data_IF_228892758161
#
_entry.id   IF_228892758161
#
_cell.length_a   1.000
_cell.length_b   1.000
_cell.length_c   1.000
_cell.angle_alpha   90.00
_cell.angle_beta   90.00
_cell.angle_gamma   90.00
#
_symmetry.space_group_name_H-M   'P 1'
#
loop_
_entity.id
_entity.type
_entity.pdbx_description
1 polymer ?
#
# COMPACT_ATOMS: atom_id res chain seq x y z
N UNK A 1 -14.26 11.07 -8.72
CA UNK A 1 -13.24 12.23 -8.04
C UNK A 1 -14.14 13.59 -7.48
N UNK A 2 -14.42 14.06 -9.16
CA UNK A 2 -14.80 15.44 -8.49
C UNK A 2 -16.19 15.84 -6.94
N UNK A 3 -17.21 14.66 -7.53
CA UNK A 3 -18.34 14.43 -6.17
C UNK A 3 -17.72 13.98 -5.59
N UNK A 4 -16.64 13.24 -5.03
CA UNK A 4 -16.34 12.56 -3.62
C UNK A 4 -15.90 14.20 -2.90
N UNK A 5 -14.57 15.15 -4.31
CA UNK A 5 -14.08 16.20 -3.07
C UNK A 5 -15.48 17.36 -3.07
N UNK A 6 -16.10 17.46 -3.63
CA UNK A 6 -17.33 18.05 -2.99
C UNK A 6 -17.88 18.08 -1.78
N UNK A 7 -18.49 16.37 -1.52
CA UNK A 7 -18.42 16.16 -0.40
C UNK A 7 -17.44 16.30 0.62
N UNK A 8 -16.47 16.07 0.55
CA UNK A 8 -15.14 16.13 1.85
C UNK A 8 -15.20 17.75 1.73
N UNK A 9 -15.27 18.51 1.23
CA UNK A 9 -15.56 19.81 1.19
C UNK A 9 -16.36 20.64 2.10
N UNK A 10 -17.81 19.99 1.81
CA UNK A 10 -18.88 20.27 2.20
C UNK A 10 -19.12 19.38 4.00
N UNK A 11 -18.48 18.62 3.87
CA UNK A 11 -18.04 17.84 5.46
C UNK A 11 -17.04 18.80 6.02
N UNK A 12 -16.79 19.57 5.73
CA UNK A 12 -15.09 20.15 6.19
C UNK A 12 -13.83 19.06 6.63
N UNK A 13 -14.28 17.87 5.14
CA UNK A 13 -13.03 17.37 6.04
C UNK A 13 -11.76 17.46 4.52
N UNK A 14 -10.46 17.64 5.28
CA UNK A 14 -9.18 18.35 4.91
C UNK A 14 -8.18 17.28 4.50
N UNK A 15 -8.12 16.08 4.51
CA UNK A 15 -7.97 15.29 4.57
C UNK A 15 -8.30 13.91 4.28
N UNK A 16 -7.24 12.88 3.33
CA UNK A 16 -7.80 11.86 2.32
C UNK A 16 -6.76 10.92 2.23
N UNK A 17 -7.32 9.83 2.56
CA UNK A 17 -6.41 8.27 2.12
C UNK A 17 -6.42 8.53 0.36
N UNK A 18 -5.74 8.12 -0.64
CA UNK A 18 -6.01 8.12 -2.01
C UNK A 18 -6.14 6.78 -2.38
N UNK A 19 -7.12 6.13 -2.83
CA UNK A 19 -7.14 4.83 -3.47
C UNK A 19 -6.57 4.83 -4.99
N UNK A 20 -5.67 4.14 -4.75
CA UNK A 20 -5.15 4.08 -6.37
C UNK A 20 -5.82 2.96 -7.31
N UNK A 21 -7.21 3.46 -7.90
CA UNK A 21 -8.10 2.23 -8.84
C UNK A 21 -8.70 3.23 -10.13
N UNK A 22 -9.05 2.70 -10.39
CA UNK A 22 -9.51 3.11 -11.81
C UNK A 22 -10.49 4.26 -11.93
N UNK A 23 -11.56 4.18 -10.87
CA UNK A 23 -12.36 5.23 -10.48
C UNK A 23 -12.09 6.62 -9.75
N UNK A 24 -10.42 6.68 -9.41
CA UNK A 24 -10.25 7.61 -8.43
C UNK A 24 -9.19 8.24 -8.99
N UNK A 25 -7.85 7.43 -9.33
CA UNK A 25 -6.33 7.62 -9.70
C UNK A 25 -5.82 6.90 -11.08
N UNK A 26 -5.86 6.20 -11.58
CA UNK A 26 -4.78 5.26 -12.17
C UNK A 26 -3.20 5.46 -12.19
N UNK A 27 -2.92 3.74 -11.55
CA UNK A 27 -1.62 3.79 -11.02
C UNK A 27 -1.43 1.81 -11.66
N UNK A 28 -0.44 1.85 -12.30
CA UNK A 28 -0.05 0.46 -13.01
C UNK A 28 1.40 0.48 -12.92
N UNK A 29 2.41 -0.71 -13.03
CA UNK A 29 3.62 -1.19 -13.28
C UNK A 29 3.85 -0.24 -14.23
N UNK A 30 3.45 0.31 -15.01
CA UNK A 30 4.27 1.42 -15.80
C UNK A 30 4.54 2.76 -15.90
N UNK A 31 3.53 3.44 -15.08
CA UNK A 31 2.97 4.77 -14.42
C UNK A 31 1.60 5.02 -13.55
N UNK A 32 1.67 6.00 -13.55
CA UNK A 32 0.42 6.55 -13.21
C UNK A 32 -0.26 8.06 -13.73
N UNK A 33 -0.84 8.25 -13.75
CA UNK A 33 -2.35 9.91 -14.57
C UNK A 33 -1.70 10.80 -14.00
N UNK A 34 -1.75 11.63 -14.76
CA UNK A 34 -1.49 12.72 -14.47
C UNK A 34 -1.66 13.54 -13.09
N UNK A 35 -0.94 14.24 -11.93
CA UNK A 35 -0.49 14.15 -10.74
C UNK A 35 -1.01 15.88 -10.88
N UNK A 36 -0.42 16.59 -11.73
CA UNK A 36 -0.75 18.13 -11.84
C UNK A 36 -2.46 18.15 -11.62
N UNK A 37 -2.87 17.47 -12.82
CA UNK A 37 -4.66 17.71 -12.72
C UNK A 37 -4.98 17.15 -11.09
N UNK A 38 -4.80 16.30 -10.80
CA UNK A 38 -5.49 15.74 -9.07
C UNK A 38 -4.72 16.49 -8.57
N UNK A 39 -3.59 17.31 -8.31
CA UNK A 39 -3.68 18.55 -7.50
C UNK A 39 -3.83 19.96 -7.92
N UNK A 40 -4.32 19.90 -8.63
CA UNK A 40 -5.46 21.07 -8.88
C UNK A 40 -6.78 20.85 -8.38
N UNK A 41 -7.54 19.87 -8.35
CA UNK A 41 -8.59 19.67 -7.90
C UNK A 41 -8.33 19.58 -6.65
N UNK A 42 -7.38 19.00 -5.62
CA UNK A 42 -7.46 18.90 -4.22
C UNK A 42 -6.85 20.22 -4.01
N UNK A 43 -6.71 21.33 -4.21
CA UNK A 43 -6.16 22.37 -3.94
C UNK A 43 -7.86 23.47 -4.00
N UNK A 44 -8.29 23.15 -5.06
CA UNK A 44 -9.84 23.49 -5.25
C UNK A 44 -10.60 23.20 -4.19
N UNK A 45 -10.08 22.21 -3.64
CA UNK A 45 -11.47 21.92 -2.45
C UNK A 45 -10.74 21.83 -1.29
N UNK A 46 -9.59 22.29 -1.04
CA UNK A 46 -9.07 22.54 0.28
C UNK A 46 -8.83 21.20 0.63
N UNK A 47 -8.28 20.33 0.02
CA UNK A 47 -8.13 18.61 0.51
C UNK A 47 -6.56 18.23 0.33
N UNK A 48 -6.20 17.86 1.02
CA UNK A 48 -4.83 16.97 0.90
C UNK A 48 -5.01 15.64 1.10
N UNK A 49 -4.04 14.76 0.86
CA UNK A 49 -3.69 13.60 0.76
C UNK A 49 -2.60 13.30 1.17
N UNK A 50 -3.02 12.22 2.75
CA UNK A 50 -2.31 12.04 3.83
C UNK A 50 -1.63 10.60 3.86
N UNK A 51 -2.24 9.55 2.64
CA UNK A 51 -1.72 8.23 2.37
C UNK A 51 -2.39 8.09 1.11
N UNK A 52 -1.53 7.14 0.67
CA UNK A 52 -2.04 6.32 -0.77
C UNK A 52 -2.06 5.02 -0.27
N UNK A 53 -3.03 4.11 -1.14
CA UNK A 53 -3.00 2.97 -1.29
C UNK A 53 -3.22 2.22 -2.39
N UNK A 54 -1.71 1.57 -2.94
CA UNK A 54 -2.26 0.88 -4.14
C UNK A 54 -2.87 -0.39 -3.78
N UNK A 55 -4.12 -0.78 -4.59
CA UNK A 55 -4.70 -2.39 -4.17
C UNK A 55 -3.79 -3.33 -4.95
N UNK A 56 -3.94 -4.15 -3.68
CA UNK A 56 -3.01 -5.14 -4.02
C UNK A 56 -3.49 -6.98 -3.55
N UNK A 57 -5.00 -6.81 -2.97
CA UNK A 57 -5.76 -7.82 -3.13
C UNK A 57 -6.30 -8.83 -4.31
N UNK A 58 -6.12 -8.11 -5.13
CA UNK A 58 -6.67 -8.48 -6.71
C UNK A 58 -6.18 -9.32 -7.47
N UNK A 59 -5.33 -10.16 -6.67
CA UNK A 59 -4.19 -10.44 -7.53
C UNK A 59 -2.80 -10.70 -8.73
N UNK A 60 -3.51 -9.43 -9.04
CA UNK A 60 -2.61 -8.70 -10.28
C UNK A 60 -1.14 -8.53 -9.91
N UNK A 61 -1.07 -7.67 -8.53
CA UNK A 61 0.54 -7.27 -8.17
C UNK A 61 0.57 -7.81 -7.02
N UNK A 62 1.66 -8.65 -6.20
CA UNK A 62 1.76 -9.69 -5.32
C UNK A 62 3.39 -9.37 -4.82
N UNK A 63 3.10 -9.20 -3.34
CA UNK A 63 4.26 -9.13 -2.67
C UNK A 63 5.10 -10.23 -2.75
N UNK A 64 4.83 -11.89 -2.89
CA UNK A 64 5.33 -12.99 -2.98
C UNK A 64 5.05 -13.54 -4.03
N UNK A 65 4.93 -12.91 -4.96
CA UNK A 65 4.85 -13.65 -6.66
C UNK A 65 5.89 -14.57 -6.92
N UNK A 66 5.71 -15.49 -7.26
CA UNK A 66 6.53 -16.56 -7.94
C UNK A 66 7.60 -16.37 -9.00
N UNK A 67 6.48 -16.21 -10.06
CA UNK A 67 7.64 -15.44 -11.28
C UNK A 67 8.16 -14.29 -10.86
N UNK A 68 9.76 -14.28 -11.48
CA UNK A 68 10.42 -12.96 -11.02
C UNK A 68 9.69 -11.70 -12.04
N UNK A 69 9.19 -11.98 -13.35
CA UNK A 69 8.77 -11.20 -14.10
C UNK A 69 7.79 -10.61 -13.60
N UNK A 70 6.69 -11.29 -12.50
CA UNK A 70 5.12 -10.74 -12.29
C UNK A 70 6.14 -9.84 -10.67
N UNK A 71 7.14 -10.26 -9.80
CA UNK A 71 7.38 -10.01 -8.25
C UNK A 71 8.01 -8.52 -9.16
N UNK A 72 9.42 -8.39 -10.64
CA UNK A 72 9.23 -7.43 -10.79
C UNK A 72 8.13 -5.95 -10.87
N UNK A 73 6.92 -6.48 -11.70
CA UNK A 73 6.02 -5.63 -11.95
C UNK A 73 5.46 -5.49 -10.63
N UNK A 74 5.17 -6.39 -9.69
CA UNK A 74 4.65 -5.65 -8.32
C UNK A 74 5.46 -4.83 -7.73
N UNK A 75 6.95 -5.07 -7.92
CA UNK A 75 8.01 -3.67 -6.97
C UNK A 75 7.69 -2.38 -8.23
N UNK A 76 7.42 -2.63 -9.19
CA UNK A 76 7.61 -0.90 -10.30
C UNK A 76 6.06 -0.70 -9.43
N UNK A 77 5.27 -0.95 -9.53
CA UNK A 77 3.83 -1.12 -9.14
C UNK A 77 3.89 -0.64 -7.61
N UNK A 78 4.30 -0.92 -7.26
CA UNK A 78 4.64 -0.28 -5.51
C UNK A 78 5.47 0.55 -5.43
N UNK A 79 6.24 0.80 -6.41
CA UNK A 79 7.33 1.93 -6.03
C UNK A 79 6.07 3.60 -7.16
N UNK A 80 5.91 3.16 -7.69
CA UNK A 80 4.98 4.16 -8.68
C UNK A 80 4.06 4.25 -7.45
N UNK A 81 3.59 3.62 -6.85
CA UNK A 81 2.94 4.25 -5.23
C UNK A 81 3.59 5.43 -4.17
N UNK A 82 4.68 4.52 -3.98
CA UNK A 82 5.84 5.71 -2.91
C UNK A 82 6.34 6.76 -3.89
N UNK A 83 6.55 6.78 -4.96
CA UNK A 83 6.87 7.75 -5.57
C UNK A 83 5.36 9.32 -5.95
N UNK A 84 4.35 8.81 -6.27
CA UNK A 84 3.25 9.20 -6.43
C UNK A 84 2.84 9.80 -4.96
N UNK A 85 2.92 9.40 -3.90
CA UNK A 85 2.93 9.70 -2.36
C UNK A 85 3.92 10.71 -2.16
N UNK A 86 5.19 10.90 -2.76
CA UNK A 86 5.64 12.15 -2.79
C UNK A 86 5.69 12.70 -3.23
N UNK A 87 5.15 13.22 -4.38
CA UNK A 87 4.78 13.95 -5.79
C UNK A 87 3.75 14.68 -5.17
N UNK A 88 2.39 13.72 -4.24
CA UNK A 88 1.20 14.45 -3.42
C UNK A 88 1.28 14.83 -2.63
N UNK A 89 2.81 15.07 -1.44
CA UNK A 89 3.45 15.52 -0.12
C UNK A 89 2.56 14.53 1.36
N UNK A 90 2.18 13.40 0.17
CA UNK A 90 1.78 12.11 1.49
C UNK A 90 3.29 11.59 2.46
N UNK A 91 2.70 11.52 3.28
CA UNK A 91 3.89 11.16 4.17
C UNK A 91 4.00 9.29 4.16
N UNK A 92 2.93 8.71 3.44
CA UNK A 92 2.98 7.24 4.04
C UNK A 92 2.04 6.53 2.89
N UNK A 93 2.74 5.33 2.45
CA UNK A 93 2.49 4.32 1.72
C UNK A 93 1.51 3.39 2.69
N UNK A 94 0.31 2.69 2.12
CA UNK A 94 0.00 1.63 3.46
C UNK A 94 -0.01 0.10 2.38
N UNK A 95 0.93 -0.84 2.54
CA UNK A 95 1.14 -1.89 2.17
C UNK A 95 0.79 -2.81 3.07
N UNK A 96 0.68 -4.36 1.86
CA UNK A 96 0.62 -5.38 3.06
C UNK A 96 1.11 -6.49 2.53
N UNK A 97 1.05 -8.17 2.83
CA UNK A 97 1.55 -9.12 2.40
C UNK A 97 1.18 -9.85 1.04
N UNK A 98 -0.03 -9.27 0.69
CA UNK A 98 -1.01 -10.17 -0.31
C UNK A 98 -1.04 -11.38 -0.19
N UNK A 99 -1.01 -12.35 -0.97
CA UNK A 99 -1.60 -13.58 -0.86
C UNK A 99 -0.08 -14.33 -1.57
N UNK A 100 0.03 -15.78 -0.86
CA UNK A 100 1.29 -16.75 -1.14
C UNK A 100 -0.04 -17.79 -1.79
N UNK A 101 0.85 -18.68 -2.18
CA UNK A 101 0.14 -19.59 -3.55
C UNK A 101 -0.01 -20.98 -2.64
N UNK A 102 -1.09 -21.32 -3.06
CA UNK A 102 -1.49 -22.78 -2.10
C UNK A 102 -0.92 -23.64 -2.86
N UNK A 103 -0.38 -24.41 -1.72
CA UNK A 103 0.71 -25.58 -1.70
C UNK A 103 1.89 -25.21 -1.93
N UNK A 104 2.12 -24.16 -1.88
CA UNK A 104 3.90 -23.62 -2.14
C UNK A 104 4.32 -23.78 -0.04
N UNK A 105 5.22 -23.94 -0.09
CA UNK A 105 6.39 -23.76 1.00
C UNK A 105 6.01 -22.39 1.66
N UNK A 106 5.50 -21.99 2.67
CA UNK A 106 4.98 -21.03 3.43
C UNK A 106 6.31 -20.03 3.89
N UNK A 107 7.56 -20.79 4.02
CA UNK A 107 8.68 -20.07 4.33
C UNK A 107 8.92 -19.49 3.34
N UNK A 108 8.66 -20.01 1.85
CA UNK A 108 9.54 -18.99 0.58
C UNK A 108 8.65 -18.14 0.76
N UNK A 109 7.29 -18.38 0.45
CA UNK A 109 6.51 -17.26 0.16
C UNK A 109 7.14 -16.31 1.33
N UNK A 110 6.86 -16.60 2.23
CA UNK A 110 7.46 -14.89 3.23
C UNK A 110 8.49 -14.15 3.33
N UNK A 111 9.58 -15.08 3.03
CA UNK A 111 11.16 -14.64 2.72
C UNK A 111 10.58 -13.44 0.98
N UNK A 112 9.96 -14.21 0.06
CA UNK A 112 10.13 -13.27 -1.19
C UNK A 112 8.96 -11.84 -0.46
N UNK A 113 7.72 -12.06 0.34
CA UNK A 113 7.32 -10.94 0.62
C UNK A 113 8.22 -9.79 1.49
N UNK A 114 8.70 -10.41 2.52
CA UNK A 114 10.09 -9.92 3.30
C UNK A 114 10.87 -8.83 2.39
N UNK A 115 11.57 -10.12 1.87
CA UNK A 115 12.80 -9.40 0.80
C UNK A 115 11.98 -8.28 -0.65
N UNK A 116 11.11 -8.57 -0.80
CA UNK A 116 9.95 -7.46 -1.16
C UNK A 116 9.82 -5.80 -0.48
N UNK A 117 9.08 -6.50 0.64
CA UNK A 117 8.87 -5.30 1.74
C UNK A 117 10.76 -4.88 1.75
N UNK A 118 11.64 -4.96 2.28
CA UNK A 118 12.89 -4.54 2.47
C UNK A 118 13.62 -3.73 0.96
N UNK A 119 12.95 -4.04 -0.20
CA UNK A 119 13.27 -3.40 -1.38
C UNK A 119 12.80 -2.45 -1.52
N UNK A 120 11.19 -1.93 -1.16
CA UNK A 120 10.31 -1.00 -1.55
C UNK A 120 10.82 -0.18 -0.32
N UNK A 121 11.77 -0.33 1.04
CA UNK A 121 11.79 0.58 2.02
C UNK A 121 12.91 1.61 1.18
N UNK A 122 13.42 0.45 0.41
CA UNK A 122 15.02 1.32 -0.05
C UNK A 122 14.35 2.42 -1.11
N UNK A 123 13.53 2.28 -2.03
CA UNK A 123 12.81 3.16 -2.50
C UNK A 123 12.05 4.37 -1.75
N UNK A 124 11.48 4.18 -0.88
CA UNK A 124 10.39 4.93 -0.02
C UNK A 124 11.72 5.99 1.07
N UNK A 125 12.60 5.23 1.60
CA UNK A 125 13.72 6.42 2.31
C UNK A 125 14.24 7.74 1.70
N UNK A 126 14.41 7.65 0.85
CA UNK A 126 14.72 8.90 -0.26
C UNK A 126 13.44 9.90 -0.18
N UNK A 127 12.38 9.57 -1.25
CA UNK A 127 11.32 9.87 -0.92
C UNK A 127 11.00 10.50 -0.01
N UNK A 128 11.40 10.54 0.86
CA UNK A 128 10.76 10.70 2.64
C UNK A 128 9.35 10.01 2.95
N UNK A 129 9.17 8.54 2.64
CA UNK A 129 7.92 8.08 2.60
C UNK A 129 7.98 7.06 3.84
N UNK A 130 7.13 6.58 4.18
CA UNK A 130 6.96 5.35 5.06
C UNK A 130 5.96 4.67 4.60
N UNK A 131 6.54 3.71 4.72
CA UNK A 131 5.36 2.33 4.30
C UNK A 131 4.94 1.49 5.88
N UNK A 132 3.14 1.86 5.40
CA UNK A 132 2.80 1.19 6.99
C UNK A 132 1.84 -0.07 6.12
N UNK A 133 2.29 -1.05 7.21
CA UNK A 133 1.71 -2.50 6.57
C UNK A 133 0.65 -2.67 7.69
N UNK A 134 -0.17 -2.58 7.07
CA UNK A 134 -1.54 -3.57 8.09
C UNK A 134 -1.67 -5.12 7.43
N UNK A 135 -1.76 -5.38 8.87
CA UNK A 135 -2.53 -6.75 8.84
C UNK A 135 -4.00 -7.19 8.11
N UNK A 136 -3.97 -8.04 7.36
CA UNK A 136 -5.38 -8.47 6.43
C UNK A 136 -5.97 -9.70 7.31
N UNK A 137 -7.56 -9.59 7.07
CA UNK A 137 -8.15 -11.08 7.43
C UNK A 137 -7.71 -12.16 6.79
N UNK A 138 -7.88 -13.35 7.28
CA UNK A 138 -7.81 -14.49 6.23
C UNK A 138 -8.25 -14.97 5.07
N UNK A 139 -9.17 -14.25 5.03
CA UNK A 139 -9.48 -14.28 3.76
C UNK A 139 -9.33 -13.20 2.63
N UNK A 140 -8.47 -12.33 3.08
CA UNK A 140 -7.83 -11.24 2.49
C UNK A 140 -6.23 -11.90 2.13
N UNK A 141 -5.74 -12.46 2.95
CA UNK A 141 -4.22 -12.79 3.62
C UNK A 141 -4.14 -14.11 3.94
N UNK A 142 -3.13 -14.89 3.15
CA UNK A 142 -2.35 -15.91 3.88
C UNK A 142 -0.81 -15.94 4.62
N UNK A 143 -0.47 -14.32 3.77
CA UNK A 143 0.56 -14.34 5.33
C UNK A 143 0.82 -13.64 6.49
N UNK A 144 0.27 -12.48 5.88
CA UNK A 144 -0.03 -11.39 7.12
C UNK A 144 -1.10 -10.64 7.74
N UNK A 145 -1.84 -12.00 8.32
CA UNK A 145 -3.41 -11.76 8.61
C UNK A 145 -3.59 -11.67 9.84
N UNK A 146 -2.53 -11.36 11.23
CA UNK A 146 -2.93 -10.78 12.53
C UNK A 146 -1.24 -10.30 12.85
N UNK A 147 -2.22 -9.62 14.13
CA UNK A 147 -0.57 -8.60 14.76
C UNK A 147 0.67 -9.57 14.55
N UNK A 148 0.43 -10.67 15.07
CA UNK A 148 2.05 -11.41 15.65
C UNK A 148 2.38 -11.53 14.10
N UNK A 149 1.95 -12.00 13.07
CA UNK A 149 2.76 -12.04 11.92
C UNK A 149 2.89 -10.86 11.33
N UNK A 150 2.16 -9.41 11.31
CA UNK A 150 2.22 -8.27 11.33
C UNK A 150 3.93 -7.82 12.12
N UNK A 151 4.12 -8.11 13.25
CA UNK A 151 5.20 -7.94 14.11
C UNK A 151 6.67 -8.65 13.33
N UNK A 152 5.77 -9.67 13.42
CA UNK A 152 7.28 -10.69 12.63
C UNK A 152 7.89 -10.10 11.39
N UNK A 153 7.08 -10.00 10.73
CA UNK A 153 7.60 -9.05 9.44
C UNK A 153 8.58 -7.65 9.41
N UNK A 154 7.43 -7.23 10.39
CA UNK A 154 8.09 -5.85 10.60
C UNK A 154 9.77 -6.08 10.80
N UNK A 155 10.13 -7.20 12.10
CA UNK A 155 10.85 -6.53 12.32
C UNK A 155 11.85 -7.85 12.01
N UNK A 156 11.51 -8.32 10.93
CA UNK A 156 12.29 -9.33 9.97
C UNK A 156 12.57 -8.37 8.77
N UNK A 157 12.13 -7.56 8.13
CA UNK A 157 12.33 -6.31 7.28
C UNK A 157 13.01 -5.74 7.76
N UNK A 158 13.26 -5.42 9.44
CA UNK A 158 14.03 -4.57 9.99
C UNK A 158 14.78 -2.70 9.81
N UNK A 159 13.58 -2.50 8.73
CA UNK A 159 13.74 -1.35 7.95
C UNK A 159 13.13 0.49 8.78
N UNK A 160 13.91 1.51 8.89
CA UNK A 160 13.02 2.28 9.27
C UNK A 160 11.78 3.07 8.52
N UNK A 161 12.16 2.65 7.52
CA UNK A 161 10.55 3.18 6.73
C UNK A 161 9.94 2.35 6.86
N UNK A 162 9.82 1.02 7.31
CA UNK A 162 8.68 0.58 7.55
C UNK A 162 7.95 0.19 9.10
N UNK A 163 6.51 0.63 8.86
CA UNK A 163 5.95 0.69 10.28
C UNK A 163 4.48 0.04 10.53
N UNK A 164 4.00 -0.38 10.87
CA UNK A 164 2.87 -1.19 11.03
C UNK A 164 1.66 0.35 11.59
N UNK A 165 0.39 -0.51 10.70
CA UNK A 165 -0.76 0.24 11.39
C UNK A 165 -1.80 -1.27 11.74
N UNK A 166 -3.10 -0.88 12.50
CA UNK A 166 -3.79 -1.42 13.31
C UNK A 166 -5.40 -1.58 12.08
N UNK A 167 -5.67 -2.36 11.22
CA UNK A 167 -7.21 -2.64 11.24
C UNK A 167 -8.08 -2.94 12.12
N UNK A 168 -8.78 -2.25 12.44
CA UNK A 168 -9.64 -2.65 13.86
C UNK A 168 -10.54 -3.97 13.29
N UNK A 169 -11.01 -3.93 12.11
CA UNK A 169 -11.54 -5.00 11.48
C UNK A 169 -11.02 -6.06 11.98
N UNK A 170 -9.90 -6.16 10.98
CA UNK A 170 -9.00 -7.07 10.88
C UNK A 170 -8.55 -7.43 12.02
N UNK A 171 -8.19 -6.95 12.95
CA UNK A 171 -7.61 -7.49 14.74
C UNK A 171 -9.55 -8.25 15.19
N UNK A 172 -10.46 -7.32 15.30
CA UNK A 172 -11.35 -8.40 15.84
C UNK A 172 -11.65 -9.36 14.95
N UNK A 173 -11.70 -9.47 13.80
CA UNK A 173 -11.98 -10.88 13.06
C UNK A 173 -10.56 -11.71 13.43
N UNK A 174 -9.30 -11.17 14.20
CA UNK A 174 -8.64 -12.38 14.07
C UNK A 174 -8.64 -12.60 15.77
N UNK A 175 -9.86 -12.32 16.34
CA UNK A 175 -9.61 -12.26 18.02
C UNK A 175 -8.84 -11.16 18.99
N UNK A 176 -8.13 -10.72 18.16
CA UNK A 176 -6.76 -9.76 19.15
C UNK A 176 -7.75 -8.34 19.20
#
# INVERSE_FOLDING_TARGET
MDFFLDCQQRLGIGQIELWCGAAHFWLDHTGYDDVSALRAKLRAHGVRVVSVTAPSIAYQYQYAAQEPAHLEYSFRYFSNAIHLAAELGADRVVVNSGWGYQGEDESAMWNRCRDHLGRLCQVAQPCGVTLVMESLRDDESNLVCNLERARRMHREVGHPSLKMMVDNIATGAAGE
#
